data_IF_438860675198
#
_entry.id   IF_438860675198
#
_cell.length_a   1.000
_cell.length_b   1.000
_cell.length_c   1.000
_cell.angle_alpha   90.00
_cell.angle_beta   90.00
_cell.angle_gamma   90.00
#
_symmetry.space_group_name_H-M   'P 1'
#
loop_
_entity.id
_entity.type
_entity.pdbx_description
1 polymer ?
#
# COMPACT_ATOMS: atom_id res chain seq x y z
N UNK A 1 10.84 -2.02 -3.82
CA UNK A 1 10.19 -1.52 -3.88
C UNK A 1 9.17 -2.76 -4.87
N UNK A 2 9.16 -2.55 -5.93
CA UNK A 2 8.62 -3.50 -6.95
C UNK A 2 8.59 -5.18 -6.43
N UNK A 3 9.75 -5.69 -6.09
CA UNK A 3 9.98 -6.99 -6.04
C UNK A 3 9.31 -7.24 -4.51
N UNK A 4 9.31 -6.69 -3.43
CA UNK A 4 8.52 -6.97 -2.26
C UNK A 4 7.29 -6.87 -2.97
N UNK A 5 6.16 -5.91 -3.16
CA UNK A 5 4.85 -6.17 -4.03
C UNK A 5 4.52 -7.16 -4.70
N UNK A 6 5.58 -7.75 -5.65
CA UNK A 6 4.85 -8.70 -6.24
C UNK A 6 5.21 -9.96 -5.14
N UNK A 7 5.89 -10.39 -4.14
CA UNK A 7 6.47 -11.36 -3.11
C UNK A 7 4.86 -10.62 -2.44
N UNK A 8 4.54 -9.80 -2.06
CA UNK A 8 3.33 -9.51 -1.22
C UNK A 8 1.96 -9.61 -1.90
N UNK A 9 1.75 -9.65 -3.37
CA UNK A 9 0.84 -9.89 -4.19
C UNK A 9 0.76 -11.48 -4.92
N UNK A 10 2.09 -12.00 -4.44
CA UNK A 10 1.97 -13.85 -4.18
C UNK A 10 1.24 -14.62 -2.91
N UNK A 11 0.99 -13.59 -1.62
CA UNK A 11 0.88 -14.06 -0.17
C UNK A 11 1.20 -14.28 0.00
N UNK A 12 2.51 -13.80 0.09
CA UNK A 12 3.87 -14.00 1.28
C UNK A 12 3.46 -12.92 1.93
N UNK A 13 4.11 -13.28 3.45
CA UNK A 13 3.62 -12.43 4.38
C UNK A 13 4.97 -11.36 3.80
N UNK A 14 4.67 -9.83 4.06
CA UNK A 14 5.44 -9.09 4.20
C UNK A 14 6.70 -8.97 5.37
N UNK A 15 6.93 -9.50 5.93
CA UNK A 15 8.01 -9.87 7.33
C UNK A 15 9.00 -10.95 6.16
N UNK A 16 8.72 -11.81 5.81
CA UNK A 16 9.57 -12.94 4.95
C UNK A 16 9.71 -12.38 3.45
N UNK A 17 9.21 -11.39 2.67
CA UNK A 17 9.45 -10.59 1.57
C UNK A 17 10.35 -9.81 1.72
N UNK A 18 10.61 -9.18 3.09
CA UNK A 18 11.42 -8.10 3.54
C UNK A 18 12.90 -8.85 3.45
N UNK A 19 12.66 -10.07 4.49
CA UNK A 19 13.98 -10.95 4.80
C UNK A 19 14.52 -11.83 3.65
N UNK A 20 13.56 -11.97 2.93
CA UNK A 20 14.38 -12.64 1.26
C UNK A 20 15.20 -12.00 0.39
N UNK A 21 14.34 -10.82 0.17
CA UNK A 21 15.14 -9.37 -0.48
C UNK A 21 16.54 -8.56 0.14
N UNK A 22 16.81 -8.67 1.34
CA UNK A 22 17.71 -8.48 2.33
C UNK A 22 18.09 -7.13 2.11
N UNK A 23 17.29 -5.85 1.59
CA UNK A 23 16.99 -4.65 1.42
C UNK A 23 15.86 -3.81 2.36
N UNK A 24 16.65 -3.05 3.07
CA UNK A 24 15.39 -2.24 3.56
C UNK A 24 14.51 -1.83 2.48
N UNK A 25 13.60 -2.13 3.13
CA UNK A 25 11.95 -1.31 2.54
C UNK A 25 11.87 -0.37 2.46
N UNK A 26 12.95 0.96 1.84
CA UNK A 26 12.54 2.56 2.04
C UNK A 26 11.21 2.76 1.54
N UNK A 27 10.28 1.47 0.89
CA UNK A 27 9.07 1.88 0.66
C UNK A 27 7.78 1.50 1.36
N UNK A 28 8.12 0.80 2.27
CA UNK A 28 7.43 0.24 3.82
C UNK A 28 7.05 1.24 5.03
N UNK A 29 8.65 2.08 5.12
CA UNK A 29 8.68 3.10 5.38
C UNK A 29 7.62 4.52 4.79
N UNK A 30 8.01 4.87 3.84
CA UNK A 30 7.26 5.63 2.94
C UNK A 30 5.59 5.99 2.85
N UNK A 31 5.39 4.38 2.53
CA UNK A 31 3.73 4.03 2.96
C UNK A 31 3.76 4.50 4.46
N UNK A 32 3.79 4.10 5.24
CA UNK A 32 3.54 4.81 6.09
C UNK A 32 3.58 6.49 7.01
N UNK A 33 4.73 6.78 6.73
CA UNK A 33 4.55 8.31 6.82
C UNK A 33 4.03 8.91 5.89
N UNK A 34 3.73 8.75 4.41
CA UNK A 34 2.94 8.99 3.29
C UNK A 34 1.05 9.08 3.94
N UNK A 35 0.68 7.65 4.65
CA UNK A 35 -0.60 7.82 5.85
C UNK A 35 -0.75 8.30 6.29
N UNK A 36 0.60 8.79 7.47
CA UNK A 36 0.39 9.90 8.89
C UNK A 36 0.20 11.00 8.09
N UNK A 37 1.14 11.66 7.16
CA UNK A 37 1.20 13.24 6.50
C UNK A 37 -0.81 12.78 5.88
N UNK A 38 -0.86 12.56 5.25
CA UNK A 38 -2.27 12.26 4.13
C UNK A 38 -3.57 12.47 5.18
N UNK A 39 -3.52 11.99 6.21
CA UNK A 39 -3.96 11.96 7.71
C UNK A 39 -4.14 13.43 8.14
N UNK A 40 -3.10 14.05 8.21
CA UNK A 40 -2.85 15.27 9.11
C UNK A 40 -3.16 16.32 8.15
N UNK A 41 -3.17 16.15 6.95
CA UNK A 41 -3.32 16.72 5.71
C UNK A 41 -4.46 16.74 5.47
N UNK A 42 -5.66 15.89 5.61
CA UNK A 42 -7.03 15.34 5.48
C UNK A 42 -6.75 15.21 4.02
N UNK A 43 -6.07 15.16 3.17
CA UNK A 43 -5.76 14.75 1.54
C UNK A 43 -6.24 13.39 1.64
N UNK A 44 -7.36 13.06 0.69
CA UNK A 44 -7.39 11.72 0.18
C UNK A 44 -6.28 10.98 -0.57
N UNK A 45 -5.85 9.30 -0.41
CA UNK A 45 -4.92 8.81 -0.58
C UNK A 45 -5.18 7.97 -1.11
N UNK A 46 -6.33 7.15 -2.03
CA UNK A 46 -6.99 5.44 -2.01
C UNK A 46 -5.68 4.95 -2.13
N UNK A 47 -4.65 5.03 -3.06
CA UNK A 47 -3.90 4.07 -3.53
C UNK A 47 -2.80 4.12 -2.03
N UNK A 48 -2.33 5.21 -1.72
CA UNK A 48 -1.10 4.94 -0.29
C UNK A 48 -1.90 4.60 1.09
N UNK A 49 -2.95 4.87 0.60
CA UNK A 49 -3.71 4.33 2.04
C UNK A 49 -4.17 2.54 2.03
N UNK A 50 -4.34 1.76 0.35
CA UNK A 50 -4.57 0.60 0.36
C UNK A 50 -3.62 -0.54 0.71
N UNK A 51 -2.16 0.49 -0.07
CA UNK A 51 -1.24 -0.25 0.25
C UNK A 51 -0.45 0.09 1.95
N UNK A 52 -1.01 1.13 2.73
CA UNK A 52 -1.07 0.91 4.27
C UNK A 52 -1.66 -0.36 4.58
N UNK A 53 -2.57 -0.31 3.89
CA UNK A 53 -3.33 -1.04 4.92
C UNK A 53 -3.03 -2.75 4.80
N UNK A 54 -2.92 -2.98 3.50
CA UNK A 54 -2.38 -4.28 2.83
C UNK A 54 -0.81 -4.70 3.95
N UNK A 55 0.18 -3.63 3.71
CA UNK A 55 1.38 -3.55 4.69
C UNK A 55 1.23 -3.77 6.04
N UNK A 56 0.42 -3.13 6.73
CA UNK A 56 0.55 -2.96 8.27
C UNK A 56 -1.34 -3.54 8.65
N UNK A 57 -2.27 -3.59 8.39
CA UNK A 57 -3.45 -3.71 8.82
C UNK A 57 -3.72 -5.03 8.50
N UNK A 58 -2.65 -6.02 7.16
CA UNK A 58 -3.11 -7.48 7.07
C UNK A 58 -3.69 -7.33 6.04
N UNK A 59 -4.60 -6.50 5.27
CA UNK A 59 -5.53 -6.47 4.40
C UNK A 59 -5.01 -7.54 3.32
N UNK A 60 -6.25 -8.17 2.58
CA UNK A 60 -5.43 -8.98 1.54
C UNK A 60 -5.66 -7.89 0.03
N UNK A 61 -4.12 -8.23 -0.36
CA UNK A 61 -3.95 -7.43 -1.78
C UNK A 61 -5.39 -7.42 -2.63
N UNK A 62 -6.06 -8.62 -2.74
CA UNK A 62 -7.20 -8.84 -3.50
C UNK A 62 -8.88 -7.67 -3.35
N UNK A 63 -8.69 -7.13 -1.75
CA UNK A 63 -9.53 -6.70 -1.26
C UNK A 63 -9.29 -5.37 -1.77
N UNK A 64 -8.39 -5.04 -1.37
CA UNK A 64 -7.40 -3.61 -1.44
C UNK A 64 -7.86 -3.40 -3.21
N UNK A 65 -7.41 -4.09 -3.91
CA UNK A 65 -7.65 -3.57 -5.52
C UNK A 65 -9.44 -3.74 -5.43
N UNK A 66 -9.97 -4.90 -5.14
CA UNK A 66 -11.59 -4.56 -5.26
C UNK A 66 -12.00 -2.95 -4.76
N UNK A 67 -11.37 -2.65 -3.65
CA UNK A 67 -11.96 -1.60 -2.58
C UNK A 67 -11.43 -0.44 -3.68
N UNK A 68 -10.29 -0.45 -4.47
CA UNK A 68 -9.97 0.63 -5.21
C UNK A 68 -10.98 0.90 -6.26
N UNK A 69 -11.19 -0.29 -6.78
CA UNK A 69 -11.57 -0.39 -8.30
C UNK A 69 -13.27 0.25 -8.25
N UNK A 70 -13.78 -0.47 -6.62
CA UNK A 70 -14.95 -0.32 -6.36
C UNK A 70 -15.28 0.95 -6.03
N UNK A 71 -14.39 1.95 -6.20
CA UNK A 71 -14.61 4.19 -5.62
C UNK A 71 -15.23 4.36 -7.43
N UNK A 72 -16.29 5.14 -6.47
CA UNK A 72 -16.59 6.55 -7.44
C UNK A 72 -15.48 6.98 -8.22
N UNK A 73 -15.85 7.31 -9.39
CA UNK A 73 -14.84 7.71 -10.52
C UNK A 73 -14.83 9.03 -10.08
N UNK A 74 -13.52 9.60 -9.59
CA UNK A 74 -13.28 11.13 -9.29
C UNK A 74 -12.82 11.96 -11.17
N UNK A 75 -13.92 12.87 -11.10
CA UNK A 75 -13.45 13.48 -12.53
C UNK A 75 -12.08 14.35 -12.29
N UNK A 76 -11.45 13.65 -13.31
CA UNK A 76 -10.11 14.32 -13.35
C UNK A 76 -10.63 16.00 -13.72
N UNK A 77 -9.39 16.67 -13.13
CA UNK A 77 -9.49 18.27 -12.94
C UNK A 77 -8.48 18.21 -13.76
N UNK A 78 -8.88 19.00 -15.17
CA UNK A 78 -7.39 18.99 -16.32
C UNK A 78 -7.24 20.55 -15.42
#
# INVERSE_FOLDING_TARGET
NRRVGLAVGQGQNITQALQAIGQEAEGVNTARELHRKSGELKVEMPISEQVYRVLFDGLDPAQAVTALLSREPRAEHN
#
